data_IF_369854187558
#
_entry.id   IF_369854187558
#
_cell.length_a   1.000
_cell.length_b   1.000
_cell.length_c   1.000
_cell.angle_alpha   90.00
_cell.angle_beta   90.00
_cell.angle_gamma   90.00
#
_symmetry.space_group_name_H-M   'P 1'
#
loop_
_entity.id
_entity.type
_entity.pdbx_description
1 polymer ?
#
# COMPACT_ATOMS: atom_id res chain seq x y z
N UNK A 1 65.66 36.26 11.09
CA UNK A 1 65.88 35.54 12.00
C UNK A 1 66.42 34.42 11.14
N UNK A 2 68.10 33.89 10.76
CA UNK A 2 68.59 32.81 10.31
C UNK A 2 68.82 31.65 11.15
N UNK A 3 68.18 30.50 10.60
CA UNK A 3 69.13 28.83 10.54
C UNK A 3 68.46 27.75 10.06
N UNK A 4 68.48 27.35 8.59
CA UNK A 4 69.53 26.74 8.42
C UNK A 4 70.04 25.11 9.15
N UNK A 5 69.62 24.58 8.47
CA UNK A 5 69.94 23.32 7.89
C UNK A 5 69.32 21.95 7.80
N UNK A 6 69.55 21.43 6.84
CA UNK A 6 70.27 20.11 5.59
C UNK A 6 70.02 19.06 6.36
N UNK A 7 69.91 17.68 6.09
CA UNK A 7 69.74 17.37 4.43
C UNK A 7 69.37 15.39 4.41
N UNK A 8 69.60 14.94 3.35
CA UNK A 8 69.76 13.93 2.93
C UNK A 8 68.77 12.74 3.30
N UNK A 9 68.63 11.45 2.62
CA UNK A 9 69.20 11.22 1.29
C UNK A 9 68.48 10.20 0.77
N UNK A 10 67.64 9.38 0.01
CA UNK A 10 67.49 8.10 -0.60
C UNK A 10 68.51 7.46 -1.20
N UNK A 11 67.96 6.23 -0.66
CA UNK A 11 68.44 4.99 -1.40
C UNK A 11 68.07 3.42 -1.15
N UNK A 12 66.43 2.55 -2.23
CA UNK A 12 66.80 2.04 -2.96
C UNK A 12 67.84 0.72 -2.09
N UNK A 13 67.15 -0.37 -2.88
CA UNK A 13 67.81 -2.11 -2.40
C UNK A 13 66.94 -3.11 -2.56
N UNK A 14 66.43 -3.63 -3.92
CA UNK A 14 66.02 -4.73 -4.03
C UNK A 14 66.67 -6.14 -3.05
N UNK A 15 66.29 -7.43 -2.41
CA UNK A 15 66.69 -8.27 -2.82
C UNK A 15 65.25 -9.54 -2.09
N UNK A 16 64.63 -10.26 -3.12
CA UNK A 16 63.82 -11.47 -3.00
C UNK A 16 64.23 -12.77 -2.28
N UNK A 17 63.37 -13.23 -1.94
CA UNK A 17 63.50 -15.01 -1.75
C UNK A 17 62.89 -14.99 -0.36
N UNK A 18 62.01 -15.35 0.19
CA UNK A 18 61.64 -16.56 1.17
C UNK A 18 60.04 -17.36 0.57
N UNK A 19 60.03 -18.34 0.48
CA UNK A 19 59.20 -19.59 0.35
C UNK A 19 57.49 -19.48 0.41
N UNK A 20 56.80 -19.95 -0.67
CA UNK A 20 55.79 -20.92 -1.17
C UNK A 20 55.30 -21.69 -0.35
N UNK A 21 53.90 -21.44 -0.05
CA UNK A 21 52.77 -22.70 0.88
C UNK A 21 51.69 -22.17 0.47
N UNK A 22 51.07 -23.53 -0.36
CA UNK A 22 49.92 -23.14 -0.91
C UNK A 22 48.50 -23.00 0.04
N UNK A 23 47.88 -21.96 0.00
CA UNK A 23 46.56 -22.23 0.30
C UNK A 23 45.32 -22.84 0.05
N UNK A 24 44.39 -23.36 0.45
CA UNK A 24 43.68 -24.80 0.79
C UNK A 24 42.41 -23.48 -0.16
N UNK A 25 41.95 -24.16 -1.02
CA UNK A 25 40.69 -23.86 -1.95
C UNK A 25 39.09 -23.24 -1.34
N UNK A 26 39.28 -22.07 -1.43
CA UNK A 26 37.90 -21.26 -1.25
C UNK A 26 37.13 -21.48 -2.09
N UNK A 27 36.77 -22.85 -2.51
CA UNK A 27 35.77 -23.09 -3.33
C UNK A 27 34.93 -24.15 -3.22
N UNK A 28 34.73 -25.21 -1.97
CA UNK A 28 33.97 -25.85 -1.70
C UNK A 28 33.00 -25.77 -0.65
N UNK A 29 33.02 -24.22 0.38
CA UNK A 29 32.20 -23.87 1.32
C UNK A 29 31.09 -22.82 1.10
N UNK A 30 31.00 -22.85 -0.42
CA UNK A 30 30.22 -21.75 -0.63
C UNK A 30 28.80 -22.16 -1.33
N UNK A 31 29.36 -23.95 -1.76
CA UNK A 31 28.07 -24.27 -2.37
C UNK A 31 27.81 -25.96 -1.38
N UNK A 32 27.99 -26.04 -0.46
CA UNK A 32 27.56 -26.20 0.79
C UNK A 32 26.57 -25.45 1.75
N UNK A 33 26.90 -24.15 1.69
CA UNK A 33 25.82 -23.10 2.40
C UNK A 33 24.79 -22.93 1.68
N UNK A 34 24.90 -22.87 0.48
CA UNK A 34 23.59 -22.55 -0.59
C UNK A 34 23.00 -23.71 -0.44
N UNK A 35 22.92 -24.99 -0.76
CA UNK A 35 23.10 -26.17 -0.38
C UNK A 35 22.12 -26.41 0.91
N UNK A 36 22.53 -25.68 1.89
CA UNK A 36 21.86 -25.99 3.46
C UNK A 36 20.62 -24.81 3.73
N UNK A 37 21.03 -23.63 2.55
CA UNK A 37 20.09 -22.14 3.11
C UNK A 37 19.07 -22.72 1.89
N UNK A 38 19.12 -23.57 1.56
CA UNK A 38 17.72 -23.95 0.44
C UNK A 38 17.07 -25.02 0.90
N UNK A 39 17.03 -25.86 2.18
CA UNK A 39 16.29 -26.58 2.84
C UNK A 39 15.95 -25.81 3.87
N UNK A 40 14.57 -25.55 4.43
CA UNK A 40 13.96 -25.24 5.92
C UNK A 40 14.00 -23.70 5.34
N UNK A 41 13.39 -23.13 4.56
CA UNK A 41 12.23 -21.92 4.39
C UNK A 41 11.15 -22.25 3.41
N UNK A 42 10.10 -23.08 4.19
CA UNK A 42 8.87 -23.13 4.35
C UNK A 42 8.03 -22.69 4.74
N UNK A 43 7.89 -21.09 3.74
CA UNK A 43 6.65 -20.44 4.08
C UNK A 43 5.61 -21.59 4.42
N UNK A 44 4.53 -21.03 5.27
CA UNK A 44 3.71 -21.99 5.41
C UNK A 44 2.58 -21.78 4.27
N UNK A 45 2.39 -22.59 3.55
CA UNK A 45 1.65 -22.98 2.42
C UNK A 45 0.33 -22.31 2.83
N UNK A 46 -0.47 -21.21 2.81
CA UNK A 46 -1.23 -20.64 2.88
C UNK A 46 -2.62 -21.51 3.03
N UNK A 47 -2.98 -21.61 4.21
CA UNK A 47 -4.68 -22.57 4.11
C UNK A 47 -5.12 -21.53 3.30
N UNK A 48 -5.84 -21.92 1.74
CA UNK A 48 -6.50 -21.42 1.12
C UNK A 48 -7.98 -21.67 1.61
N UNK A 49 -8.54 -20.67 2.17
CA UNK A 49 -10.24 -21.16 2.66
C UNK A 49 -10.69 -21.48 1.25
N UNK A 50 -11.34 -22.25 1.10
CA UNK A 50 -12.35 -22.59 0.00
C UNK A 50 -13.38 -21.64 -0.07
N UNK A 51 -13.31 -20.60 -1.85
CA UNK A 51 -14.00 -19.40 -1.54
C UNK A 51 -13.40 -18.52 -1.64
N UNK A 52 -12.57 -18.15 -1.13
CA UNK A 52 -12.32 -16.68 -0.70
C UNK A 52 -11.40 -16.29 -2.25
N UNK A 53 -11.94 -15.59 -2.80
CA UNK A 53 -10.78 -14.48 -4.08
C UNK A 53 -10.23 -13.63 -3.35
N UNK A 54 -8.98 -13.61 -4.34
CA UNK A 54 -8.02 -12.73 -2.94
C UNK A 54 -6.74 -11.72 -4.30
N UNK A 55 -6.90 -10.92 -4.43
CA UNK A 55 -5.69 -10.40 -5.48
C UNK A 55 -4.76 -9.54 -4.87
N UNK A 56 -3.61 -9.27 -5.07
CA UNK A 56 -2.22 -8.34 -4.78
C UNK A 56 -2.07 -7.51 -6.39
N UNK A 57 -1.44 -6.00 -6.28
CA UNK A 57 -1.07 -5.64 -6.99
C UNK A 57 -0.24 -4.56 -6.24
N UNK A 58 1.46 -4.48 -7.20
CA UNK A 58 1.41 -4.87 -7.97
C UNK A 58 1.62 -6.49 -7.74
N UNK A 59 1.20 -7.27 -9.03
CA UNK A 59 1.19 -8.59 -9.06
C UNK A 59 2.70 -9.43 -9.38
N UNK A 60 3.20 -10.49 -9.14
CA UNK A 60 4.37 -10.82 -9.65
C UNK A 60 4.36 -11.16 -10.73
N UNK A 61 3.61 -11.34 -11.47
CA UNK A 61 3.73 -10.86 -13.13
C UNK A 61 3.97 -12.28 -14.02
N UNK A 62 3.49 -13.08 -12.77
CA UNK A 62 3.21 -14.69 -13.22
C UNK A 62 1.73 -14.81 -14.07
N UNK A 63 1.00 -13.89 -14.23
CA UNK A 63 -0.44 -14.16 -14.90
C UNK A 63 -0.26 -14.33 -15.92
N UNK A 64 -0.63 -14.96 -16.77
CA UNK A 64 -1.00 -14.46 -19.01
C UNK A 64 -1.78 -13.47 -18.78
N UNK A 65 -1.20 -12.97 -19.93
CA UNK A 65 -1.53 -11.41 -20.97
C UNK A 65 -1.55 -11.88 -21.96
N UNK A 66 -2.07 -11.25 -22.55
CA UNK A 66 -2.32 -11.33 -24.20
C UNK A 66 -1.66 -9.78 -24.60
N UNK A 67 -0.73 -10.16 -25.55
CA UNK A 67 -0.38 -8.94 -25.67
C UNK A 67 -1.24 -7.88 -26.99
N UNK A 68 -1.35 -6.42 -26.39
CA UNK A 68 -2.13 -6.11 -27.02
C UNK A 68 -1.65 -5.32 -28.82
N UNK A 69 -0.67 -5.37 -29.03
CA UNK A 69 0.09 -5.39 -29.82
C UNK A 69 -0.31 -6.61 -31.27
N UNK A 70 0.27 -7.64 -30.91
CA UNK A 70 0.10 -8.48 -31.68
C UNK A 70 -0.69 -10.00 -31.38
N UNK A 71 -1.48 -9.73 -30.30
CA UNK A 71 -2.57 -11.00 -29.88
C UNK A 71 -2.08 -11.95 -29.20
N UNK A 72 -0.44 -12.20 -29.16
CA UNK A 72 -0.10 -13.09 -28.36
C UNK A 72 0.11 -13.28 -26.87
N UNK A 73 -0.43 -14.94 -26.59
CA UNK A 73 -0.53 -15.06 -25.31
C UNK A 73 1.22 -15.21 -24.79
N UNK A 74 1.07 -14.63 -23.32
CA UNK A 74 2.75 -14.53 -22.92
C UNK A 74 2.78 -14.09 -21.13
N UNK A 75 3.67 -14.63 -20.81
CA UNK A 75 4.05 -14.26 -19.24
C UNK A 75 5.23 -13.18 -19.46
N UNK A 76 5.49 -12.76 -18.21
CA UNK A 76 6.34 -11.66 -17.98
C UNK A 76 6.22 -10.13 -18.59
N UNK A 77 6.66 -9.29 -18.73
CA UNK A 77 6.34 -7.91 -18.64
C UNK A 77 7.21 -7.46 -20.17
N UNK A 78 7.29 -8.59 -20.95
CA UNK A 78 7.22 -8.14 -22.39
C UNK A 78 6.62 -9.35 -23.40
N UNK A 79 6.23 -9.06 -24.73
CA UNK A 79 5.78 -9.78 -25.16
C UNK A 79 7.14 -11.03 -25.81
N UNK A 80 6.83 -12.52 -25.54
CA UNK A 80 7.80 -13.25 -26.36
C UNK A 80 8.01 -13.13 -27.96
N UNK A 81 6.96 -12.64 -28.88
CA UNK A 81 7.17 -12.54 -30.27
C UNK A 81 7.38 -11.18 -30.73
N UNK A 82 7.22 -10.02 -29.99
CA UNK A 82 7.20 -8.67 -30.58
C UNK A 82 7.70 -7.91 -29.46
N UNK A 83 8.61 -8.33 -28.48
CA UNK A 83 9.21 -7.61 -27.73
C UNK A 83 8.28 -6.07 -26.98
N UNK A 84 7.01 -6.63 -27.31
CA UNK A 84 5.88 -5.00 -27.04
C UNK A 84 5.75 -5.18 -25.10
N UNK A 85 5.71 -4.54 -24.41
CA UNK A 85 5.53 -4.64 -23.39
C UNK A 85 4.19 -4.70 -22.95
N UNK A 86 4.38 -5.98 -22.41
CA UNK A 86 2.28 -6.59 -22.04
C UNK A 86 1.71 -5.56 -21.36
N UNK A 87 2.33 -4.71 -20.88
CA UNK A 87 2.11 -3.78 -19.75
C UNK A 87 2.46 -2.53 -20.11
N UNK A 88 1.31 -1.35 -19.71
CA UNK A 88 1.79 0.56 -19.59
C UNK A 88 2.96 -0.01 -18.39
N UNK A 89 3.91 1.55 -18.22
CA UNK A 89 5.26 1.01 -17.30
C UNK A 89 4.76 0.98 -16.23
N UNK A 90 4.38 0.13 -15.46
CA UNK A 90 4.43 0.18 -14.06
C UNK A 90 2.75 0.43 -13.69
N UNK A 91 1.87 0.10 -14.57
CA UNK A 91 0.81 0.29 -14.30
C UNK A 91 -0.51 -0.91 -14.24
N UNK A 92 -0.68 -1.49 -12.94
CA UNK A 92 -1.75 -2.95 -12.56
C UNK A 92 -3.30 -2.25 -12.37
N UNK A 93 -4.15 -3.75 -13.03
CA UNK A 93 -5.25 -3.19 -12.90
C UNK A 93 -5.96 -5.03 -12.26
N UNK A 94 -7.01 -4.73 -11.38
CA UNK A 94 -7.88 -5.90 -11.19
C UNK A 94 -9.08 -5.72 -10.61
N UNK A 95 -9.80 -6.77 -11.23
CA UNK A 95 -11.70 -6.47 -11.38
C UNK A 95 -12.14 -7.85 -10.26
N UNK A 96 -12.54 -7.88 -9.01
CA UNK A 96 -13.01 -8.66 -8.08
C UNK A 96 -14.40 -8.75 -8.51
N UNK A 97 -15.41 -8.68 -9.43
CA UNK A 97 -16.52 -7.89 -9.63
C UNK A 97 -17.39 -7.26 -8.25
N UNK A 98 -16.65 -7.24 -7.36
CA UNK A 98 -17.46 -5.80 -5.95
C UNK A 98 -16.30 -5.57 -5.03
N UNK A 99 -15.34 -4.99 -6.29
CA UNK A 99 -14.12 -4.32 -6.29
C UNK A 99 -12.95 -4.51 -7.32
N UNK A 100 -13.10 -3.07 -7.61
CA UNK A 100 -11.87 -2.24 -8.59
C UNK A 100 -10.39 -2.03 -8.44
N UNK A 101 -9.40 -2.63 -8.93
CA UNK A 101 -8.20 -1.62 -7.92
C UNK A 101 -7.57 -1.25 -8.94
N UNK A 102 -6.70 -0.28 -8.63
CA UNK A 102 -5.49 0.05 -9.86
C UNK A 102 -4.89 0.56 -9.31
N UNK A 103 -3.46 0.70 -9.59
CA UNK A 103 -1.71 1.07 -9.40
C UNK A 103 -1.46 1.79 -10.40
N UNK A 104 -0.93 2.53 -10.38
CA UNK A 104 0.02 3.48 -11.76
C UNK A 104 1.19 3.95 -11.38
N UNK A 105 2.04 3.60 -11.50
CA UNK A 105 3.38 4.58 -11.28
C UNK A 105 3.78 6.53 -11.39
N UNK A 106 2.39 6.36 -12.05
CA UNK A 106 2.73 7.97 -12.55
C UNK A 106 3.21 8.16 -13.80
N UNK A 107 3.63 9.79 -14.11
CA UNK A 107 4.30 9.87 -14.76
C UNK A 107 5.96 10.17 -14.42
N UNK A 108 5.78 10.67 -13.22
CA UNK A 108 7.67 11.33 -13.02
C UNK A 108 8.27 10.43 -12.05
N UNK A 109 7.83 9.09 -11.36
CA UNK A 109 8.47 8.18 -10.36
C UNK A 109 9.05 7.34 -11.73
N UNK A 110 10.01 6.75 -10.93
CA UNK A 110 11.13 5.95 -11.92
C UNK A 110 10.53 4.28 -11.67
N UNK A 111 9.74 4.11 -10.72
CA UNK A 111 9.03 2.63 -10.16
C UNK A 111 7.71 3.08 -9.56
N UNK A 112 6.72 2.02 -9.96
CA UNK A 112 5.81 2.15 -8.56
C UNK A 112 6.24 1.71 -7.06
N UNK A 113 5.73 2.19 -6.21
CA UNK A 113 6.13 2.43 -4.77
C UNK A 113 4.86 1.84 -3.95
N UNK A 114 3.53 2.34 -4.57
CA UNK A 114 2.51 1.76 -3.95
C UNK A 114 2.46 0.12 -4.38
N UNK A 115 1.05 -0.50 -3.48
CA UNK A 115 0.32 -1.25 -3.32
C UNK A 115 -1.18 -1.49 -3.16
N UNK A 116 -1.55 -2.11 -3.66
CA UNK A 116 -2.90 -3.08 -2.99
C UNK A 116 -3.47 -4.11 -2.93
N UNK A 117 -4.35 -4.77 -1.63
CA UNK A 117 -4.37 -5.77 -2.29
C UNK A 117 -6.20 -6.12 -1.67
N UNK A 118 -6.27 -6.81 -1.92
CA UNK A 118 -8.11 -7.19 -1.94
C UNK A 118 -8.55 -8.32 -1.37
N UNK A 119 -9.44 -9.03 -0.48
CA UNK A 119 -9.91 -10.16 -0.24
C UNK A 119 -11.76 -10.31 -0.32
N UNK A 120 -12.31 -11.32 -0.92
CA UNK A 120 -13.57 -11.03 -0.84
C UNK A 120 -14.06 -12.58 -0.45
N UNK A 121 -14.66 -12.46 0.99
CA UNK A 121 -14.98 -14.02 1.71
C UNK A 121 -16.43 -13.73 1.04
N UNK A 122 -16.81 -15.44 0.82
CA UNK A 122 -18.17 -15.08 0.21
C UNK A 122 -18.99 -15.92 2.05
N UNK A 123 -20.27 -15.88 1.74
CA UNK A 123 -21.35 -16.60 2.60
C UNK A 123 -21.75 -17.95 1.89
N UNK A 124 -22.47 -18.41 2.81
CA UNK A 124 -22.71 -19.78 2.60
C UNK A 124 -23.32 -20.00 1.20
N UNK A 125 -24.04 -19.03 0.42
CA UNK A 125 -24.61 -19.04 -0.88
C UNK A 125 -23.39 -18.65 -1.86
N UNK A 126 -22.46 -18.67 -1.49
CA UNK A 126 -21.45 -17.98 -2.24
C UNK A 126 -21.40 -16.46 -2.68
N UNK A 127 -22.16 -15.68 -2.40
CA UNK A 127 -22.26 -14.30 -2.47
C UNK A 127 -21.37 -13.72 -1.67
N UNK A 128 -20.70 -12.60 -1.96
CA UNK A 128 -19.81 -11.72 -1.26
C UNK A 128 -20.33 -11.12 -0.16
N UNK A 129 -19.78 -11.54 0.66
CA UNK A 129 -20.77 -10.82 2.54
C UNK A 129 -19.72 -10.00 3.31
N UNK A 130 -18.51 -10.86 3.15
CA UNK A 130 -17.22 -9.70 3.39
C UNK A 130 -16.25 -9.21 2.53
N UNK A 131 -15.69 -7.96 2.45
CA UNK A 131 -14.59 -7.36 1.79
C UNK A 131 -13.50 -6.77 2.41
N UNK A 132 -12.00 -7.55 2.35
CA UNK A 132 -11.09 -6.92 3.09
C UNK A 132 -9.87 -6.15 2.02
N UNK A 133 -9.50 -4.78 2.19
CA UNK A 133 -8.97 -4.10 1.56
C UNK A 133 -7.49 -3.48 2.03
N UNK A 134 -6.93 -3.01 1.39
CA UNK A 134 -5.40 -2.78 2.13
C UNK A 134 -4.80 -1.93 1.01
N UNK A 135 -4.78 -0.61 1.33
CA UNK A 135 -3.45 0.35 0.29
C UNK A 135 -2.45 0.86 1.01
N UNK A 136 -1.46 0.87 0.76
CA UNK A 136 0.06 1.09 0.84
C UNK A 136 0.90 1.70 0.27
N UNK A 137 1.45 3.39 0.24
CA UNK A 137 2.32 3.97 -0.12
C UNK A 137 3.87 3.85 0.57
N UNK A 138 4.62 3.22 -0.12
CA UNK A 138 6.26 3.12 0.11
C UNK A 138 6.66 4.63 0.20
N UNK A 139 7.22 4.75 1.18
CA UNK A 139 7.79 5.96 1.55
C UNK A 139 9.22 6.36 0.70
N UNK A 140 9.26 6.63 -0.42
CA UNK A 140 10.41 6.83 -1.38
C UNK A 140 11.57 7.51 -0.95
N UNK A 141 12.06 7.87 0.18
CA UNK A 141 13.08 8.13 1.03
C UNK A 141 13.36 7.25 1.66
N UNK A 142 12.91 6.14 1.74
CA UNK A 142 13.16 5.08 2.57
C UNK A 142 14.05 4.04 1.54
N UNK A 143 14.58 3.20 1.96
CA UNK A 143 15.14 2.12 1.00
C UNK A 143 14.41 0.74 1.16
N UNK A 144 13.97 0.52 -0.54
CA UNK A 144 13.04 -0.66 -1.20
C UNK A 144 11.69 -0.29 -0.80
N UNK A 145 11.04 1.24 -1.23
CA UNK A 145 9.95 1.26 -0.41
C UNK A 145 8.77 0.39 -0.90
N UNK A 146 8.80 -0.16 -2.27
CA UNK A 146 7.82 -1.04 -3.18
C UNK A 146 8.12 -2.41 -2.37
N UNK A 147 9.30 -2.64 -1.41
CA UNK A 147 9.12 -4.00 -0.59
C UNK A 147 7.87 -4.34 0.96
N UNK A 148 8.35 -2.81 1.35
CA UNK A 148 7.29 -2.46 2.38
C UNK A 148 5.91 -2.15 1.87
N UNK A 149 5.44 -1.51 1.19
CA UNK A 149 4.09 -1.37 0.70
C UNK A 149 3.56 -2.66 0.56
N UNK A 150 4.39 -3.22 -0.64
CA UNK A 150 3.82 -4.87 -1.64
C UNK A 150 4.03 -5.97 0.12
N UNK A 151 4.66 -5.76 1.10
CA UNK A 151 4.83 -7.22 2.34
C UNK A 151 3.11 -6.56 2.92
N UNK A 152 3.12 -5.58 3.46
CA UNK A 152 2.25 -4.89 3.76
C UNK A 152 0.90 -5.25 3.78
N UNK A 153 0.58 -4.61 2.17
CA UNK A 153 -1.18 -4.92 2.05
C UNK A 153 -0.76 -6.24 1.82
N UNK A 154 -0.22 -7.47 1.65
CA UNK A 154 0.10 -8.90 1.57
C UNK A 154 -0.75 -9.46 2.81
N UNK A 155 0.36 -8.98 3.96
CA UNK A 155 0.20 -9.38 5.08
C UNK A 155 -0.78 -9.18 6.10
N UNK A 156 -1.27 -7.71 5.73
CA UNK A 156 -2.81 -6.98 6.03
C UNK A 156 -3.76 -7.46 5.79
N UNK A 157 -4.24 -8.03 4.61
CA UNK A 157 -5.22 -8.86 4.53
C UNK A 157 -5.07 -10.38 4.92
N UNK A 158 -4.39 -10.84 4.61
CA UNK A 158 -4.06 -12.17 5.54
C UNK A 158 -4.17 -12.03 7.11
N UNK A 159 -3.56 -11.45 7.66
CA UNK A 159 -4.08 -11.65 9.10
C UNK A 159 -5.44 -10.67 9.09
N UNK A 160 -5.89 -9.95 8.63
CA UNK A 160 -7.34 -9.85 8.77
C UNK A 160 -8.14 -10.87 8.28
N UNK A 161 -7.88 -11.26 7.82
CA UNK A 161 -9.23 -13.05 7.65
C UNK A 161 -8.53 -13.86 8.35
N UNK A 162 -7.31 -14.27 8.85
CA UNK A 162 -7.04 -15.39 9.75
C UNK A 162 -7.57 -14.96 11.10
N UNK A 163 -7.76 -13.40 11.63
CA UNK A 163 -8.79 -13.09 12.76
C UNK A 163 -10.10 -13.40 12.76
N UNK A 164 -10.45 -12.37 11.50
CA UNK A 164 -12.33 -12.98 11.07
C UNK A 164 -12.85 -14.37 10.76
N UNK A 165 -11.64 -15.27 10.89
CA UNK A 165 -12.11 -16.92 10.76
C UNK A 165 -12.41 -16.79 12.13
N UNK A 166 -11.45 -16.39 12.92
CA UNK A 166 -11.38 -16.65 14.69
C UNK A 166 -12.53 -16.16 15.04
N UNK A 167 -13.43 -15.57 14.58
CA UNK A 167 -15.03 -14.85 14.98
C UNK A 167 -14.41 -13.37 15.69
N UNK A 168 -12.92 -12.79 15.49
CA UNK A 168 -13.15 -11.78 15.75
C UNK A 168 -13.49 -10.71 15.70
N UNK A 169 -14.20 -9.59 16.29
CA UNK A 169 -14.62 -8.13 15.15
C UNK A 169 -14.11 -7.46 14.24
N UNK A 170 -15.08 -6.70 13.59
CA UNK A 170 -14.00 -6.14 12.58
C UNK A 170 -12.93 -5.27 13.03
N UNK A 171 -13.35 -4.70 14.28
CA UNK A 171 -11.95 -3.74 14.89
C UNK A 171 -10.88 -4.28 15.16
N UNK A 172 -11.11 -5.87 15.93
CA UNK A 172 -10.18 -6.84 15.98
C UNK A 172 -9.15 -6.95 14.70
N UNK A 173 -9.66 -7.74 13.92
CA UNK A 173 -9.38 -8.05 12.73
C UNK A 173 -8.54 -6.82 12.35
N UNK A 174 -8.95 -5.70 12.22
CA UNK A 174 -8.32 -4.48 11.60
C UNK A 174 -7.00 -4.25 12.75
N UNK A 175 -6.96 -4.07 13.42
CA UNK A 175 -5.97 -4.28 15.02
C UNK A 175 -4.95 -5.41 14.01
N UNK A 176 -5.56 -6.68 14.31
CA UNK A 176 -4.51 -7.79 13.82
C UNK A 176 -3.52 -7.25 12.17
N UNK A 177 -4.52 -7.15 11.25
CA UNK A 177 -3.69 -6.73 9.82
C UNK A 177 -2.61 -5.53 10.19
N UNK A 178 -3.57 -4.45 10.92
CA UNK A 178 -1.92 -3.23 11.02
C UNK A 178 -0.67 -4.05 12.08
N UNK A 179 -0.95 -4.87 12.79
CA UNK A 179 0.23 -5.05 13.85
C UNK A 179 1.14 -6.09 12.95
N UNK A 180 0.18 -7.53 12.02
CA UNK A 180 1.18 -7.78 11.33
C UNK A 180 1.65 -7.73 10.30
N UNK A 181 1.24 -6.29 9.67
CA UNK A 181 1.85 -5.59 8.48
C UNK A 181 2.74 -4.54 9.06
N UNK A 182 2.60 -4.05 10.40
CA UNK A 182 4.03 -3.40 11.07
C UNK A 182 4.68 -4.51 11.18
N UNK A 183 4.53 -5.26 11.47
CA UNK A 183 5.85 -6.45 12.31
C UNK A 183 6.74 -7.00 10.91
N UNK A 184 5.98 -7.10 9.62
CA UNK A 184 6.35 -8.09 8.75
C UNK A 184 7.26 -6.56 7.87
N UNK A 185 6.70 -5.45 7.76
CA UNK A 185 7.93 -4.16 7.17
C UNK A 185 8.97 -4.17 8.36
N UNK A 186 8.90 -4.33 9.63
CA UNK A 186 9.81 -3.85 10.06
C UNK A 186 11.13 -5.49 10.24
N UNK A 187 10.66 -6.34 9.99
CA UNK A 187 11.19 -7.64 9.38
C UNK A 187 12.06 -7.45 7.91
N UNK A 188 12.01 -6.73 7.14
CA UNK A 188 12.34 -6.17 5.82
C UNK A 188 13.99 -5.52 6.11
N UNK A 189 14.47 -4.88 7.28
CA UNK A 189 15.14 -4.36 7.48
C UNK A 189 16.45 -5.03 7.17
N UNK A 190 17.48 -4.65 6.66
CA UNK A 190 18.44 -5.12 5.92
C UNK A 190 19.86 -5.28 6.87
N UNK A 191 21.02 -6.14 6.29
CA UNK A 191 21.92 -6.32 7.44
C UNK A 191 22.71 -4.85 7.57
N UNK A 192 22.67 -3.86 6.60
CA UNK A 192 22.75 -2.59 7.05
C UNK A 192 22.44 -1.52 8.16
N UNK A 193 20.84 -2.15 8.28
CA UNK A 193 20.02 -0.87 9.09
C UNK A 193 19.33 -0.34 8.45
N UNK A 194 19.44 -0.49 6.91
CA UNK A 194 18.19 -0.08 6.21
C UNK A 194 16.52 -0.83 6.58
N UNK A 195 15.83 0.45 6.54
CA UNK A 195 14.36 0.16 7.29
C UNK A 195 13.36 0.62 6.20
N UNK A 196 13.52 -0.34 5.28
CA UNK A 196 11.56 0.27 4.42
C UNK A 196 10.58 0.63 5.33
N UNK A 197 10.22 1.54 4.64
CA UNK A 197 9.04 2.42 5.05
C UNK A 197 7.71 2.49 3.96
N UNK A 198 6.82 2.67 4.82
CA UNK A 198 5.16 2.89 4.14
C UNK A 198 4.15 3.17 4.75
N UNK A 199 3.25 3.91 3.90
CA UNK A 199 1.65 3.90 4.61
C UNK A 199 0.99 3.02 5.07
N UNK A 200 -0.06 2.44 5.62
CA UNK A 200 -1.27 1.95 5.62
C UNK A 200 -2.59 2.39 5.87
N UNK A 201 -3.20 1.69 4.51
CA UNK A 201 -4.56 2.09 4.84
C UNK A 201 -5.68 1.15 4.82
N UNK A 202 -6.35 0.45 5.44
CA UNK A 202 -7.22 -0.62 5.34
C UNK A 202 -8.62 -0.31 5.70
N UNK A 203 -9.82 -0.84 5.05
CA UNK A 203 -11.14 -1.39 5.61
C UNK A 203 -11.40 -3.01 5.47
N UNK A 204 -12.68 -3.15 6.12
CA UNK A 204 -13.68 -4.12 5.92
C UNK A 204 -15.02 -3.75 6.02
N UNK A 205 -15.52 -4.45 4.74
CA UNK A 205 -16.89 -4.31 4.87
C UNK A 205 -17.88 -5.64 5.09
N UNK A 206 -18.65 -5.68 5.94
CA UNK A 206 -19.41 -6.77 6.29
C UNK A 206 -20.81 -6.53 6.50
N UNK A 207 -21.58 -7.92 5.79
CA UNK A 207 -23.34 -7.48 6.45
C UNK A 207 -23.05 -8.22 7.51
N UNK A 208 -23.75 -7.33 8.42
CA UNK A 208 -24.21 -7.49 9.38
C UNK A 208 -25.30 -8.82 9.67
N UNK A 209 -25.78 -9.38 10.97
CA UNK A 209 -26.16 -10.22 11.05
C UNK A 209 -27.86 -10.06 10.92
N UNK A 210 -27.94 -8.29 11.20
CA UNK A 210 -29.29 -7.32 11.19
C UNK A 210 -29.74 -6.83 9.58
N UNK A 211 -28.57 -7.46 8.77
CA UNK A 211 -28.67 -6.67 7.39
C UNK A 211 -28.07 -5.86 7.14
N UNK A 212 -27.48 -4.97 8.17
CA UNK A 212 -26.84 -3.36 8.09
C UNK A 212 -25.29 -4.10 7.69
N UNK A 213 -24.80 -2.44 7.00
CA UNK A 213 -23.49 -3.16 6.49
C UNK A 213 -22.71 -1.89 7.03
N UNK A 214 -21.39 -2.51 7.60
CA UNK A 214 -20.63 -1.91 8.73
C UNK A 214 -19.48 -1.87 8.01
N UNK A 215 -18.31 -0.38 8.25
CA UNK A 215 -17.25 -0.56 7.16
C UNK A 215 -16.38 -0.29 8.35
N UNK A 216 -15.70 -0.98 8.68
CA UNK A 216 -14.37 -0.86 9.89
C UNK A 216 -12.73 -0.23 8.71
N UNK A 217 -12.43 1.06 8.90
CA UNK A 217 -11.43 1.09 8.55
C UNK A 217 -10.08 1.65 9.59
N UNK A 218 -8.93 1.90 8.80
CA UNK A 218 -8.02 1.72 9.73
C UNK A 218 -7.13 2.82 8.88
N UNK A 219 -5.82 4.23 9.25
CA UNK A 219 -5.04 4.29 8.48
C UNK A 219 -3.72 4.59 9.88
N UNK A 220 -2.23 4.60 9.05
CA UNK A 220 -1.39 5.42 9.22
C UNK A 220 -0.65 5.90 8.51
N UNK A 221 -0.50 7.09 8.52
CA UNK A 221 0.08 8.46 7.25
C UNK A 221 -0.71 8.79 6.21
N UNK A 222 -0.41 9.29 5.33
CA UNK A 222 -1.72 9.93 4.66
C UNK A 222 -2.07 9.42 3.94
N UNK A 223 -2.21 7.85 3.13
CA UNK A 223 -3.42 7.39 2.67
C UNK A 223 -4.61 7.47 3.85
N UNK A 224 -5.77 7.40 1.98
CA UNK A 224 -6.93 7.79 2.68
C UNK A 224 -7.95 7.19 2.23
N UNK A 225 -9.00 7.10 3.52
CA UNK A 225 -10.66 6.09 3.26
C UNK A 225 -11.59 7.05 3.13
N UNK A 226 -12.56 7.11 2.15
CA UNK A 226 -13.39 8.28 1.88
C UNK A 226 -14.71 7.04 1.15
N UNK A 227 -16.35 7.39 1.84
CA UNK A 227 -17.57 7.59 1.43
C UNK A 227 -17.96 8.05 0.08
N UNK A 228 -18.16 7.59 -0.76
CA UNK A 228 -19.06 8.19 -1.75
C UNK A 228 -20.04 7.78 -2.07
N UNK A 229 -20.90 8.73 -1.54
CA UNK A 229 -22.32 8.83 -1.60
C UNK A 229 -23.21 8.70 -2.98
N UNK A 230 -23.93 7.97 -3.28
CA UNK A 230 -24.91 7.69 -4.85
C UNK A 230 -25.69 9.00 -4.44
N UNK A 231 -25.95 9.43 -5.52
CA UNK A 231 -27.12 11.02 -5.57
C UNK A 231 -26.58 11.99 -4.68
N UNK A 232 -27.55 12.95 -5.17
CA UNK A 232 -27.45 14.59 -4.34
C UNK A 232 -27.42 14.64 -3.30
N UNK A 233 -27.13 13.05 -2.46
CA UNK A 233 -26.88 13.50 -0.77
C UNK A 233 -26.10 13.89 -0.59
N UNK A 234 -26.42 15.47 -0.15
CA UNK A 234 -25.64 16.35 -0.04
C UNK A 234 -26.31 16.43 2.38
N UNK A 235 -25.27 15.64 2.80
CA UNK A 235 -26.08 15.77 4.25
C UNK A 235 -25.46 17.22 4.81
N UNK A 236 -27.37 17.64 5.79
CA UNK A 236 -27.25 19.36 6.20
C UNK A 236 -26.19 19.47 6.93
N UNK A 237 -25.56 18.39 7.80
CA UNK A 237 -24.68 18.20 8.68
C UNK A 237 -23.16 17.48 8.44
N UNK A 238 -22.00 17.58 7.74
CA UNK A 238 -21.16 16.42 7.08
C UNK A 238 -20.40 16.38 8.47
N UNK A 239 -20.72 14.51 8.83
CA UNK A 239 -19.48 14.43 9.68
C UNK A 239 -18.18 14.93 9.49
N UNK A 240 -17.47 15.57 10.22
CA UNK A 240 -15.86 15.82 9.82
C UNK A 240 -15.24 14.61 10.04
N UNK A 241 -14.00 14.58 9.70
CA UNK A 241 -13.13 13.57 9.30
C UNK A 241 -12.48 12.88 10.56
N UNK A 242 -13.40 11.18 10.39
CA UNK A 242 -13.33 10.72 11.34
C UNK A 242 -13.81 10.57 12.79
N UNK A 243 -15.54 11.64 12.18
CA UNK A 243 -16.27 10.95 13.39
C UNK A 243 -17.08 10.02 12.90
N UNK A 244 -17.28 8.72 13.99
CA UNK A 244 -18.79 8.24 14.29
C UNK A 244 -20.49 8.49 14.51
N UNK A 245 -20.35 8.28 12.86
CA UNK A 245 -22.09 8.12 12.39
C UNK A 245 -22.15 7.51 11.12
N UNK A 246 -23.65 7.91 11.08
CA UNK A 246 -24.05 7.11 9.96
C UNK A 246 -23.55 7.84 8.57
N UNK A 247 -23.20 6.76 7.18
CA UNK A 247 -23.02 7.24 6.26
C UNK A 247 -23.62 7.30 5.40
N UNK A 248 -24.54 8.80 5.53
CA UNK A 248 -25.24 9.40 4.78
C UNK A 248 -25.46 10.24 3.59
N UNK A 249 -23.85 10.78 3.53
CA UNK A 249 -23.52 11.33 2.35
C UNK A 249 -21.98 11.74 1.96
N UNK A 250 -21.02 12.26 1.41
CA UNK A 250 -20.15 11.79 0.54
C UNK A 250 -19.28 12.39 2.01
N UNK A 251 -18.09 11.85 2.27
CA UNK A 251 -16.90 11.90 3.50
C UNK A 251 -15.42 11.54 3.45
N UNK A 252 -14.40 11.73 3.97
CA UNK A 252 -13.39 11.47 4.71
C UNK A 252 -13.27 10.81 5.55
N UNK A 253 -13.26 9.57 5.66
CA UNK A 253 -13.10 8.49 6.99
C UNK A 253 -12.06 8.74 7.70
N UNK A 254 -10.76 8.67 7.16
CA UNK A 254 -9.57 9.37 7.82
C UNK A 254 -9.16 10.62 8.07
N UNK A 255 -8.11 10.34 8.96
CA UNK A 255 -7.04 11.62 9.67
C UNK A 255 -5.59 11.10 9.18
N UNK A 256 -5.24 12.05 8.47
CA UNK A 256 -4.00 11.58 8.23
C UNK A 256 -2.98 12.01 9.49
N UNK A 257 -2.11 10.94 9.56
CA UNK A 257 -0.94 11.22 10.60
C UNK A 257 0.28 12.22 9.27
N UNK A 258 -0.28 13.74 9.41
CA UNK A 258 0.69 14.31 8.30
C UNK A 258 1.02 15.70 9.60
N UNK A 259 2.04 16.56 8.71
CA UNK A 259 2.39 17.70 9.73
C UNK A 259 1.29 18.58 9.46
N UNK A 260 0.96 18.72 8.58
CA UNK A 260 -0.48 19.86 8.41
C UNK A 260 -1.61 19.43 9.34
N UNK A 261 -1.95 18.15 9.07
CA UNK A 261 -3.49 17.82 10.15
C UNK A 261 -2.75 17.69 11.78
N UNK A 262 -1.55 17.82 12.09
CA UNK A 262 -0.86 18.29 13.35
C UNK A 262 -1.31 19.70 13.69
N UNK A 263 -0.96 20.53 12.85
CA UNK A 263 -1.25 22.40 12.98
C UNK A 263 -2.34 22.58 12.70
N UNK A 264 -3.16 21.52 12.41
CA UNK A 264 -4.72 21.75 12.24
C UNK A 264 -5.39 21.44 13.80
N UNK A 265 -5.04 20.22 14.32
CA UNK A 265 -5.95 19.82 15.19
C UNK A 265 -5.21 20.45 16.40
N UNK A 266 -4.14 21.22 16.58
CA UNK A 266 -3.25 21.96 17.36
C UNK A 266 -3.82 23.47 17.24
N UNK A 267 -5.05 23.67 16.53
CA UNK A 267 -5.60 24.94 16.54
C UNK A 267 -4.37 26.48 15.72
N UNK A 268 -3.28 26.09 15.45
CA UNK A 268 -2.55 26.74 15.29
C UNK A 268 -2.15 27.28 13.63
N UNK A 269 -2.92 26.67 12.41
CA UNK A 269 -3.28 27.37 11.37
C UNK A 269 -4.56 26.32 10.84
N UNK A 270 -5.29 27.13 9.96
CA UNK A 270 -6.55 26.46 9.29
C UNK A 270 -6.16 25.58 8.53
N UNK A 271 -6.47 24.90 7.55
CA UNK A 271 -6.82 24.11 6.82
C UNK A 271 -5.85 24.39 5.20
N UNK A 272 -6.25 25.83 5.14
CA UNK A 272 -5.89 26.01 3.80
C UNK A 272 -4.09 26.28 3.85
N UNK A 273 -4.30 27.26 5.27
CA UNK A 273 -2.78 27.18 5.38
C UNK A 273 -1.63 26.07 5.74
N UNK A 274 -1.96 25.25 6.32
CA UNK A 274 -1.52 24.21 6.77
C UNK A 274 -1.38 23.39 5.40
N UNK A 275 -2.14 23.52 4.64
CA UNK A 275 -1.71 22.57 3.22
C UNK A 275 -0.77 23.31 2.37
N UNK A 276 -0.74 24.81 2.40
CA UNK A 276 0.08 25.35 2.10
C UNK A 276 1.35 25.48 2.33
N UNK A 277 1.77 24.83 3.52
CA UNK A 277 2.57 24.50 4.25
C UNK A 277 3.69 23.11 3.15
N UNK A 278 5.15 24.25 3.11
CA UNK A 278 6.05 23.03 2.08
C UNK A 278 6.70 21.42 2.95
N UNK A 279 6.08 21.76 4.12
CA UNK A 279 5.96 19.96 4.91
C UNK A 279 4.51 19.67 5.34
N UNK A 280 3.79 20.07 4.49
CA UNK A 280 2.46 19.50 4.88
C UNK A 280 2.09 18.12 5.33
N UNK A 281 3.02 17.59 3.86
CA UNK A 281 2.67 16.52 3.73
C UNK A 281 3.73 15.22 4.02
N UNK A 282 4.61 15.62 5.80
CA UNK A 282 5.41 15.41 6.51
C UNK A 282 4.48 14.35 6.88
N UNK A 283 5.01 13.15 7.05
CA UNK A 283 4.48 12.03 7.44
C UNK A 283 5.23 12.30 8.73
N UNK A 284 4.48 11.72 10.14
CA UNK A 284 3.96 11.81 11.10
C UNK A 284 4.25 10.85 11.59
N UNK A 285 3.57 9.86 11.68
CA UNK A 285 3.29 8.03 11.27
C UNK A 285 3.48 6.98 10.34
N UNK A 286 4.15 5.90 10.08
CA UNK A 286 4.68 5.07 9.27
C UNK A 286 4.91 3.65 9.83
N UNK A 287 4.09 2.89 8.55
CA UNK A 287 5.08 1.03 9.38
C UNK A 287 6.60 1.47 8.77
N UNK A 288 7.55 1.23 9.45
CA UNK A 288 9.07 0.88 9.72
C UNK A 288 9.46 0.36 10.62
N UNK A 289 10.72 0.27 10.64
CA UNK A 289 11.58 -0.13 11.72
C UNK A 289 12.00 1.16 12.76
N UNK A 290 12.20 1.88 12.01
CA UNK A 290 11.78 3.42 12.99
C UNK A 290 10.68 3.71 13.68
N UNK A 291 9.65 3.06 12.98
CA UNK A 291 8.11 3.67 13.57
C UNK A 291 7.90 3.24 15.29
N UNK A 292 8.71 2.31 15.75
CA UNK A 292 8.52 1.86 16.97
C UNK A 292 7.40 0.51 16.96
N UNK A 293 7.18 -0.15 17.99
CA UNK A 293 6.29 -1.42 17.61
C UNK A 293 5.14 -1.02 17.80
N UNK A 294 4.53 -0.13 18.14
CA UNK A 294 3.12 0.58 17.63
C UNK A 294 2.59 1.86 17.15
N UNK A 295 3.11 1.88 15.66
CA UNK A 295 2.98 3.37 15.42
C UNK A 295 1.53 4.00 15.23
N UNK A 296 0.73 3.36 16.07
CA UNK A 296 -0.90 3.78 15.88
C UNK A 296 -1.41 4.06 17.33
N UNK A 297 -2.24 5.10 17.21
CA UNK A 297 -3.27 5.30 18.49
C UNK A 297 -4.98 4.61 18.47
N UNK A 298 -5.27 4.61 19.30
CA UNK A 298 -6.86 4.50 19.50
C UNK A 298 -7.47 4.42 18.35
N UNK A 299 -7.57 5.93 18.36
CA UNK A 299 -7.79 6.71 16.71
C UNK A 299 -7.89 6.35 15.21
N UNK A 300 -7.11 5.67 15.42
CA UNK A 300 -6.53 4.61 13.81
C UNK A 300 -7.34 4.39 13.21
N UNK A 301 -8.22 3.28 13.94
CA UNK A 301 -9.39 2.50 13.77
C UNK A 301 -10.91 3.10 14.11
N UNK A 302 -11.47 3.52 13.08
CA UNK A 302 -13.32 4.16 13.27
C UNK A 302 -13.90 3.01 12.23
N UNK A 303 -15.17 2.77 12.60
CA UNK A 303 -16.12 1.71 12.69
C UNK A 303 -17.41 2.90 11.93
N UNK A 304 -18.14 2.21 11.44
CA UNK A 304 -19.37 3.01 10.37
C UNK A 304 -20.63 2.04 10.40
N UNK A 305 -21.65 2.64 10.28
CA UNK A 305 -22.83 1.77 9.52
C UNK A 305 -23.06 3.11 8.01
N UNK A 306 -23.64 1.87 6.99
CA UNK A 306 -23.73 2.94 5.71
C UNK A 306 -25.24 2.84 5.77
N UNK A 307 -25.61 3.93 5.37
CA UNK A 307 -26.66 4.65 5.35
C UNK A 307 -27.33 5.30 3.74
N UNK A 308 -27.29 4.24 2.78
CA UNK A 308 -27.74 4.79 1.97
C UNK A 308 -27.04 4.44 0.74
N UNK A 309 -27.46 3.57 -0.52
CA UNK A 309 -25.99 3.09 -1.50
C UNK A 309 -24.71 4.00 -1.87
N UNK A 310 -23.82 3.84 -1.57
CA UNK A 310 -22.55 4.32 -2.66
C UNK A 310 -21.48 3.25 -2.58
N UNK A 311 -20.29 3.89 -2.61
CA UNK A 311 -19.26 3.13 -2.75
C UNK A 311 -17.83 3.78 -1.94
N UNK A 312 -17.36 2.76 -1.05
CA UNK A 312 -15.71 2.83 -0.22
C UNK A 312 -14.91 3.30 -1.54
N UNK A 313 -13.58 4.16 -1.13
CA UNK A 313 -12.64 4.37 -1.63
C UNK A 313 -11.43 4.44 -0.92
N UNK A 314 -10.62 3.99 -0.94
CA UNK A 314 -9.33 3.98 -0.55
C UNK A 314 -8.42 4.70 -1.52
N UNK A 315 -7.29 4.97 -1.03
CA UNK A 315 -6.63 5.56 -2.31
C UNK A 315 -4.88 5.99 -1.43
N UNK A 316 -4.16 6.12 -1.95
CA UNK A 316 -2.60 7.25 -1.41
C UNK A 316 -2.49 8.48 -2.38
N UNK A 317 -1.83 9.37 -2.03
CA UNK A 317 -1.70 10.90 -2.06
C UNK A 317 -1.62 11.21 -3.53
N UNK A 318 -1.19 10.80 -4.20
CA UNK A 318 -1.16 10.23 -5.91
C UNK A 318 -2.54 11.08 -6.32
N UNK A 319 -3.58 10.31 -5.71
CA UNK A 319 -4.88 10.97 -6.11
C UNK A 319 -5.17 11.81 -5.23
N UNK A 320 -5.48 11.93 -4.15
CA UNK A 320 -6.03 12.72 -2.92
C UNK A 320 -5.31 14.32 -3.44
N UNK A 321 -4.06 14.46 -3.79
CA UNK A 321 -3.42 15.63 -4.27
C UNK A 321 -4.38 16.76 -5.02
N UNK A 322 -4.81 15.64 -6.60
CA UNK A 322 -5.54 16.47 -7.18
C UNK A 322 -7.40 16.05 -7.26
N UNK A 323 -7.45 15.18 -6.58
CA UNK A 323 -8.91 15.40 -5.91
C UNK A 323 -9.21 15.13 -4.61
N UNK A 324 -9.41 16.34 -3.95
CA UNK A 324 -8.91 16.11 -2.52
C UNK A 324 -10.22 15.75 -1.88
N UNK A 325 -11.76 16.16 -2.56
CA UNK A 325 -13.09 16.46 -2.03
C UNK A 325 -13.81 15.52 -2.37
N UNK A 326 -14.71 14.48 -1.43
CA UNK A 326 -15.14 13.21 -1.36
C UNK A 326 -16.49 13.28 -2.58
N UNK A 327 -17.22 14.88 -2.81
CA UNK A 327 -18.06 15.12 -3.79
C UNK A 327 -17.40 14.90 -4.95
N UNK A 328 -16.01 15.25 -5.36
CA UNK A 328 -15.44 15.62 -6.99
C UNK A 328 -15.63 14.16 -6.63
N UNK A 329 -14.76 13.45 -6.37
CA UNK A 329 -14.51 12.05 -6.10
C UNK A 329 -15.79 11.07 -6.39
N UNK A 330 -16.63 11.45 -6.10
CA UNK A 330 -18.36 10.15 -6.52
C UNK A 330 -18.62 11.03 -7.71
N UNK A 331 -18.90 12.23 -8.53
CA UNK A 331 -18.99 12.49 -9.55
C UNK A 331 -18.05 12.24 -10.62
N UNK A 332 -17.22 11.56 -10.31
CA UNK A 332 -16.40 10.99 -11.32
C UNK A 332 -16.31 9.24 -11.14
N UNK A 333 -16.20 8.80 -10.06
CA UNK A 333 -15.92 7.28 -10.01
C UNK A 333 -17.65 7.14 -10.10
N UNK A 334 -18.52 7.51 -9.65
CA UNK A 334 -19.92 6.57 -10.10
C UNK A 334 -20.83 6.68 -11.12
N UNK A 335 -21.43 5.69 -11.43
CA UNK A 335 -22.96 5.86 -12.65
C UNK A 335 -21.58 5.37 -13.60
N UNK A 336 -21.04 3.97 -13.22
CA UNK A 336 -19.96 3.41 -14.65
C UNK A 336 -19.82 2.09 -13.50
N UNK A 337 -19.44 1.25 -14.41
CA UNK A 337 -18.85 0.00 -14.08
C UNK A 337 -17.86 0.18 -12.70
N UNK A 338 -17.34 -0.84 -11.86
CA UNK A 338 -16.77 -0.31 -10.60
C UNK A 338 -15.24 -0.21 -11.29
N UNK A 339 -14.40 -1.32 -12.27
CA UNK A 339 -13.47 -1.06 -12.91
C UNK A 339 -13.30 0.43 -13.40
N UNK A 340 -14.48 0.49 -14.28
CA UNK A 340 -14.03 1.80 -15.15
C UNK A 340 -13.74 2.86 -13.63
N UNK A 341 -14.81 2.87 -12.76
CA UNK A 341 -14.76 4.21 -11.99
C UNK A 341 -13.39 4.33 -11.68
N UNK A 342 -12.83 3.15 -10.81
CA UNK A 342 -11.28 3.15 -10.35
C UNK A 342 -10.38 3.60 -11.17
N UNK A 343 -10.58 3.01 -12.56
CA UNK A 343 -9.62 3.55 -13.79
C UNK A 343 -9.73 5.30 -13.90
N UNK A 344 -10.92 5.83 -14.20
CA UNK A 344 -11.21 6.99 -14.70
C UNK A 344 -10.45 8.13 -13.00
N UNK A 345 -10.32 7.57 -11.83
CA UNK A 345 -9.90 8.25 -10.87
C UNK A 345 -7.75 7.97 -11.01
N UNK A 346 -7.70 7.34 -11.06
CA UNK A 346 -6.18 7.07 -11.85
C UNK A 346 -5.94 7.86 -13.07
N UNK A 347 -6.86 7.82 -14.02
CA UNK A 347 -6.65 8.75 -15.21
C UNK A 347 -6.62 10.26 -14.96
N UNK A 348 -7.51 10.33 -14.29
CA UNK A 348 -7.71 11.88 -13.94
C UNK A 348 -6.47 12.73 -13.00
N UNK A 349 -5.55 11.87 -12.58
CA UNK A 349 -4.45 12.28 -11.19
C UNK A 349 -3.21 12.30 -12.41
N UNK A 350 -3.06 10.86 -13.55
CA UNK A 350 -2.43 10.93 -14.45
C UNK A 350 -2.60 12.56 -15.37
N UNK A 351 -3.68 12.78 -15.78
CA UNK A 351 -4.04 13.82 -16.69
C UNK A 351 -3.48 14.97 -15.98
N UNK A 352 -3.54 15.47 -14.66
CA UNK A 352 -3.87 16.46 -13.88
C UNK A 352 -1.90 16.43 -13.53
N UNK A 353 -1.24 15.73 -13.96
CA UNK A 353 0.43 15.81 -13.78
C UNK A 353 1.06 14.76 -13.19
N UNK A 354 0.48 13.48 -12.72
CA UNK A 354 0.61 12.03 -11.87
C UNK A 354 2.25 12.62 -11.63
N UNK A 355 2.50 13.21 -10.32
CA UNK A 355 3.65 13.88 -10.21
C UNK A 355 3.97 12.55 -8.87
N UNK A 356 3.30 11.88 -8.44
CA UNK A 356 3.51 10.76 -7.49
C UNK A 356 2.64 8.92 -8.53
N UNK A 357 2.87 7.99 -7.38
CA UNK A 357 2.53 7.19 -7.47
C UNK A 357 0.81 7.09 -7.66
N UNK A 358 0.16 6.54 -7.94
CA UNK A 358 -1.00 6.55 -7.39
C UNK A 358 -2.11 5.14 -7.68
N UNK A 359 -2.43 5.13 -6.59
CA UNK A 359 -3.43 3.98 -6.12
C UNK A 359 -4.76 4.07 -5.70
N UNK A 360 -5.52 2.90 -5.80
CA UNK A 360 -6.96 3.27 -5.83
C UNK A 360 -7.72 1.94 -5.68
N UNK A 361 -8.24 1.56 -4.30
CA UNK A 361 -9.33 0.46 -4.40
C UNK A 361 -10.38 1.32 -4.64
N UNK A 362 -11.24 1.08 -5.51
CA UNK A 362 -13.06 1.33 -5.12
C UNK A 362 -14.43 -0.43 -5.22
N UNK A 363 -14.55 -0.01 -3.90
CA UNK A 363 -16.12 -0.85 -3.89
C UNK A 363 -17.01 -0.35 -3.64
N UNK A 364 -18.22 -0.71 -4.56
CA UNK A 364 -19.37 -0.21 -4.71
C UNK A 364 -20.67 -1.24 -3.08
N UNK A 365 -21.02 -0.22 -2.59
CA UNK A 365 -22.10 -0.97 -0.93
C UNK A 365 -23.22 -0.66 -1.42
N UNK A 366 -23.94 -1.73 -1.26
CA UNK A 366 -26.09 -1.26 -1.49
C UNK A 366 -26.02 -1.21 -0.03
N UNK A 367 -26.91 -0.47 0.04
CA UNK A 367 -27.85 -0.32 1.62
C UNK A 367 -28.15 -1.65 1.65
N UNK A 368 -27.95 -2.27 2.63
CA UNK A 368 -28.56 -3.68 2.77
C UNK A 368 -30.07 -3.70 2.98
N UNK A 369 -31.01 -3.08 2.11
CA UNK A 369 -32.37 -2.80 2.13
C UNK A 369 -32.97 -3.61 0.82
#
# INVERSE_FOLDING_TARGET
MNRETNAGGAESGDILDAVTEPMPAVRDTLDTRRRAAAAERTVPRQAVTPGVHRVALPDDGLAEVVCVHCGTEGRGPRCPVCDHPHRLQDRFEADLGVAGLVTDRGIVHARNEDAVAAAVVPDDSGQPETLVLVVCDGVSSSPDPQAASGTAVRTGVDACLAALAEDRTAEEATAAGMAAASEAVRNLVGPDGDAPSCTYVSAIVRTEADGRVSVTVSNIGDSRAYWLAAGDQVSEHPAGPGHSGPLAGPQKLTVDDSWAQTLIEAGAMDEQAAMADPRAHTLMRWLGADAGQQPWSGDSIRSYYVDGPGSLLLCTDGLWNYLPGPAELSQRALGMPTSDGARALVDYAVVCGGSDNITVALAPISDGR
#
